data_IF_858931449487
#
_entry.id   IF_858931449487
#
_cell.length_a   1.000
_cell.length_b   1.000
_cell.length_c   1.000
_cell.angle_alpha   90.00
_cell.angle_beta   90.00
_cell.angle_gamma   90.00
#
_symmetry.space_group_name_H-M   'P 1'
#
loop_
_entity.id
_entity.type
_entity.pdbx_description
1 polymer ?
#
# COMPACT_ATOMS: atom_id res chain seq x y z
N UNK A 1 -39.78 4.73 -10.46
CA UNK A 1 -38.53 4.53 -10.92
C UNK A 1 -37.23 5.47 -9.99
N UNK A 2 -36.93 4.75 -8.86
CA UNK A 2 -36.14 5.57 -8.56
C UNK A 2 -34.33 5.28 -9.10
N UNK A 3 -33.51 6.66 -9.13
CA UNK A 3 -31.92 6.73 -9.82
C UNK A 3 -31.30 5.68 -9.51
N UNK A 4 -30.70 4.37 -10.21
CA UNK A 4 -29.70 4.11 -9.80
C UNK A 4 -28.03 4.85 -9.02
N UNK A 5 -28.05 6.14 -8.65
CA UNK A 5 -27.11 6.66 -9.00
C UNK A 5 -27.02 7.01 -7.14
N UNK A 6 -27.89 6.46 -6.25
CA UNK A 6 -28.18 6.90 -5.09
C UNK A 6 -27.46 6.29 -3.73
N UNK A 7 -26.56 5.40 -4.47
CA UNK A 7 -25.89 4.61 -3.65
C UNK A 7 -24.05 5.70 -4.12
N UNK A 8 -23.51 6.16 -2.57
CA UNK A 8 -22.15 6.81 -2.93
C UNK A 8 -21.12 5.66 -3.07
N UNK A 9 -19.89 5.71 -3.32
CA UNK A 9 -18.82 4.61 -3.83
C UNK A 9 -19.23 3.60 -2.93
N UNK A 10 -18.84 2.68 -3.36
CA UNK A 10 -18.58 1.25 -2.42
C UNK A 10 -17.98 1.26 -1.24
N UNK A 11 -18.08 1.01 0.14
CA UNK A 11 -17.35 1.35 1.10
C UNK A 11 -17.20 0.17 1.72
N UNK A 12 -16.00 -0.71 2.82
CA UNK A 12 -15.94 -1.38 2.81
C UNK A 12 -15.10 -1.21 4.83
N UNK A 13 -15.58 -1.78 5.51
CA UNK A 13 -15.35 -1.64 6.79
C UNK A 13 -14.07 -2.37 7.42
N UNK A 14 -13.17 -1.86 8.13
CA UNK A 14 -12.16 -2.97 8.62
C UNK A 14 -12.67 -3.68 10.35
N UNK A 15 -12.42 -4.73 10.10
CA UNK A 15 -12.82 -5.70 10.90
C UNK A 15 -12.20 -6.24 11.28
N UNK A 16 -10.39 -5.67 11.28
CA UNK A 16 -9.37 -6.45 11.61
C UNK A 16 -8.41 -6.12 11.85
N UNK A 17 -7.21 -5.72 12.42
CA UNK A 17 -5.63 -5.08 12.27
C UNK A 17 -5.08 -6.00 13.04
N UNK A 18 -4.28 -7.03 12.25
CA UNK A 18 -3.27 -7.60 12.98
C UNK A 18 -1.57 -7.55 12.69
N UNK A 19 -0.61 -7.51 13.60
CA UNK A 19 0.46 -7.38 13.29
C UNK A 19 1.20 -8.76 12.35
N UNK A 20 1.82 -8.37 11.39
CA UNK A 20 2.43 -9.88 10.55
C UNK A 20 3.37 -10.65 11.56
N UNK A 21 3.42 -11.86 11.26
CA UNK A 21 4.59 -12.59 11.97
C UNK A 21 5.98 -12.58 11.79
N UNK A 22 6.26 -12.17 10.25
CA UNK A 22 7.72 -11.85 9.90
C UNK A 22 8.15 -10.49 10.12
N UNK A 23 7.58 -9.70 9.78
CA UNK A 23 7.54 -8.12 9.70
C UNK A 23 7.18 -7.77 10.69
N UNK A 24 7.11 -7.24 11.94
CA UNK A 24 6.59 -6.82 13.16
C UNK A 24 6.19 -5.15 12.56
N UNK A 25 6.54 -4.11 11.83
CA UNK A 25 6.41 -2.69 11.64
C UNK A 25 5.14 -2.81 10.41
N UNK A 26 4.96 -4.45 9.96
CA UNK A 26 3.40 -4.21 8.90
C UNK A 26 2.14 -4.92 9.84
N UNK A 27 1.07 -4.82 9.18
CA UNK A 27 0.02 -4.91 9.49
C UNK A 27 -0.81 -5.67 8.69
N UNK A 28 -1.52 -6.25 9.04
CA UNK A 28 -2.32 -7.13 8.18
C UNK A 28 -4.09 -6.34 8.14
N UNK A 29 -4.54 -5.76 7.41
CA UNK A 29 -5.71 -5.24 7.04
C UNK A 29 -6.66 -6.37 6.92
N UNK A 30 -7.81 -6.15 7.24
CA UNK A 30 -9.42 -7.17 7.14
C UNK A 30 -10.39 -6.31 6.96
N UNK A 31 -11.23 -6.04 5.74
CA UNK A 31 -12.42 -5.77 5.27
C UNK A 31 -13.09 -6.37 5.26
N UNK A 32 -14.40 -6.33 5.72
CA UNK A 32 -15.58 -7.26 6.04
C UNK A 32 -15.12 -8.67 6.01
N UNK A 33 -14.70 -9.25 7.31
CA UNK A 33 -14.17 -9.92 7.37
C UNK A 33 -13.00 -10.92 6.41
N UNK A 34 -12.16 -10.50 5.75
CA UNK A 34 -11.64 -11.17 4.65
C UNK A 34 -9.86 -10.00 4.60
N UNK A 35 -9.22 -10.62 4.65
CA UNK A 35 -7.65 -10.47 3.91
C UNK A 35 -7.87 -9.21 2.74
N UNK A 36 -7.47 -7.76 3.14
CA UNK A 36 -7.25 -7.01 1.80
C UNK A 36 -6.36 -6.51 1.58
N UNK A 37 -5.69 -6.23 2.75
CA UNK A 37 -3.92 -5.75 2.59
C UNK A 37 -3.13 -5.37 3.76
N UNK A 38 -1.92 -5.16 3.36
CA UNK A 38 -0.70 -5.02 4.32
C UNK A 38 -0.30 -3.46 4.20
N UNK A 39 -0.21 -3.29 5.18
CA UNK A 39 0.28 -1.76 5.53
C UNK A 39 1.59 -1.50 6.80
N UNK A 40 2.70 -0.50 5.94
CA UNK A 40 3.15 -0.31 6.93
C UNK A 40 2.58 0.45 8.63
N UNK A 41 3.08 0.13 9.54
CA UNK A 41 2.42 0.55 11.08
C UNK A 41 2.35 2.13 10.95
N UNK A 42 3.35 2.93 10.43
CA UNK A 42 3.38 4.18 10.14
C UNK A 42 2.46 4.95 9.25
N UNK A 43 2.43 4.58 8.24
CA UNK A 43 1.59 4.80 7.68
C UNK A 43 -0.50 4.59 8.21
N UNK A 44 -0.30 3.43 9.34
CA UNK A 44 -1.36 2.79 9.49
C UNK A 44 -1.96 4.14 10.89
N UNK A 45 -0.80 4.60 11.30
CA UNK A 45 -0.98 5.62 12.48
C UNK A 45 -1.11 7.04 11.75
N UNK A 46 -0.47 7.20 10.46
CA UNK A 46 -0.30 9.00 9.93
C UNK A 46 -2.25 8.94 9.29
N UNK A 47 -2.68 7.98 8.70
CA UNK A 47 -4.43 7.85 8.34
C UNK A 47 -4.96 7.78 9.43
N UNK A 48 -4.58 7.21 10.54
CA UNK A 48 -5.29 6.92 11.81
C UNK A 48 -6.14 5.81 11.84
N UNK A 49 -6.10 4.30 11.17
CA UNK A 49 -6.41 3.69 10.56
C UNK A 49 -7.11 2.90 11.67
N UNK A 50 -8.63 2.64 12.26
CA UNK A 50 -8.91 1.46 13.29
C UNK A 50 -9.98 0.81 13.08
N UNK A 51 -10.26 -0.63 13.72
CA UNK A 51 -11.31 -1.49 13.32
C UNK A 51 -12.88 -0.71 13.66
N UNK A 52 -13.20 -1.34 12.86
CA UNK A 52 -14.97 0.08 12.81
C UNK A 52 -15.15 0.50 11.92
N UNK A 53 -13.79 1.45 11.34
CA UNK A 53 -14.19 2.32 10.38
C UNK A 53 -14.48 1.72 8.67
N UNK A 54 -14.57 2.97 7.87
CA UNK A 54 -14.49 2.54 6.77
C UNK A 54 -14.41 3.24 5.85
N UNK A 55 -13.46 2.51 4.59
CA UNK A 55 -12.69 2.79 3.62
C UNK A 55 -13.64 2.20 2.67
N UNK A 56 -13.61 3.60 1.52
CA UNK A 56 -13.99 3.53 -0.27
C UNK A 56 -13.06 3.28 -0.69
N UNK A 57 -13.19 2.50 -1.90
CA UNK A 57 -12.24 1.64 -2.80
C UNK A 57 -11.27 2.84 -3.53
N UNK A 58 -11.47 4.34 -3.22
CA UNK A 58 -10.30 5.26 -3.71
C UNK A 58 -9.63 5.47 -2.33
N UNK A 59 -9.70 5.25 -1.10
CA UNK A 59 -8.64 5.58 0.51
C UNK A 59 -8.00 4.28 0.19
N UNK A 60 -8.62 2.96 0.05
CA UNK A 60 -7.47 1.79 -0.37
C UNK A 60 -6.92 2.00 -0.97
N UNK A 61 -7.17 1.97 -2.54
CA UNK A 61 -6.13 2.35 -3.42
C UNK A 61 -5.08 3.45 -3.31
N UNK A 62 -4.83 4.61 -2.60
CA UNK A 62 -4.28 5.63 -2.32
C UNK A 62 -3.50 5.58 -1.20
N UNK A 63 -3.76 4.24 0.04
CA UNK A 63 -2.79 3.35 1.61
C UNK A 63 -1.81 2.71 0.39
N UNK A 64 -2.48 1.65 -0.10
CA UNK A 64 -1.68 0.59 -1.02
C UNK A 64 -0.74 1.32 -1.98
N UNK A 65 -0.58 2.74 -2.88
CA UNK A 65 0.31 3.36 -3.56
C UNK A 65 1.26 4.04 -2.60
N UNK A 66 0.54 4.87 -1.28
CA UNK A 66 1.61 5.46 -0.23
C UNK A 66 2.43 4.32 -0.13
N UNK A 67 1.89 3.19 0.55
CA UNK A 67 3.10 1.98 0.93
C UNK A 67 3.61 1.42 0.03
N UNK A 68 3.42 1.67 -1.44
CA UNK A 68 4.28 1.17 -2.46
C UNK A 68 5.83 1.70 -2.58
N UNK A 69 5.02 3.36 -2.49
CA UNK A 69 6.12 4.59 -2.94
C UNK A 69 7.13 4.39 -1.26
N UNK A 70 6.53 4.00 -0.33
CA UNK A 70 6.99 4.41 0.86
C UNK A 70 8.06 2.60 0.85
N UNK A 71 7.65 1.71 0.22
CA UNK A 71 8.72 0.32 -0.25
C UNK A 71 9.65 0.39 -0.89
N UNK A 72 9.10 1.12 -2.55
CA UNK A 72 10.37 1.04 -3.46
C UNK A 72 11.06 2.13 -3.18
N UNK A 73 11.25 2.87 -2.65
CA UNK A 73 12.45 3.96 -1.72
C UNK A 73 13.27 3.57 -1.20
N UNK A 74 12.83 2.80 -0.19
CA UNK A 74 13.57 2.09 0.93
C UNK A 74 14.32 1.14 0.05
N UNK A 75 13.86 0.40 -1.37
CA UNK A 75 14.46 -0.55 -1.86
C UNK A 75 15.06 0.08 -2.98
N UNK A 76 15.41 1.12 -3.41
CA UNK A 76 16.33 2.09 -4.52
C UNK A 76 16.87 2.36 -3.72
N UNK A 77 16.90 2.81 -2.39
CA UNK A 77 17.91 3.61 -1.44
C UNK A 77 19.12 2.19 -1.14
N UNK A 78 18.59 1.34 -0.98
CA UNK A 78 19.36 -0.02 -0.58
C UNK A 78 20.14 -0.32 -1.30
N UNK A 79 19.29 0.14 -3.09
CA UNK A 79 20.65 -0.28 -4.36
C UNK A 79 21.86 0.74 -4.42
N UNK A 80 21.06 1.86 -3.96
CA UNK A 80 21.87 3.09 -4.39
C UNK A 80 23.34 3.10 -3.20
N UNK A 81 22.75 2.97 -2.58
CA UNK A 81 23.78 2.51 -1.19
C UNK A 81 24.81 1.82 -1.52
N UNK A 82 24.52 0.76 -2.30
CA UNK A 82 25.83 -0.33 -2.64
C UNK A 82 26.44 0.20 -3.68
N UNK A 83 26.43 0.44 -4.27
CA UNK A 83 26.90 1.28 -6.06
C UNK A 83 26.27 2.17 -6.79
N UNK A 84 26.55 3.15 -7.40
CA UNK A 84 25.97 3.39 -8.15
C UNK A 84 25.66 2.42 -9.53
N UNK A 85 23.87 2.77 -9.83
CA UNK A 85 23.44 1.97 -11.05
C UNK A 85 23.06 2.62 -11.78
N UNK A 86 22.59 2.42 -13.12
CA UNK A 86 21.68 3.31 -14.51
C UNK A 86 20.57 2.93 -13.79
N UNK A 87 19.60 4.22 -14.53
CA UNK A 87 18.16 4.02 -14.62
C UNK A 87 17.93 2.49 -14.91
N UNK A 88 18.12 2.01 -16.40
CA UNK A 88 17.76 0.93 -16.58
C UNK A 88 17.82 -0.18 -15.93
N UNK A 89 19.55 -0.18 -15.17
CA UNK A 89 19.49 -1.39 -14.05
C UNK A 89 18.66 -1.35 -13.03
N UNK A 90 18.43 -0.26 -12.34
CA UNK A 90 17.36 0.28 -10.90
C UNK A 90 15.80 -0.13 -11.61
N UNK A 91 15.33 0.17 -12.49
CA UNK A 91 13.98 -0.27 -13.06
C UNK A 91 14.13 -1.88 -12.97
N UNK A 92 14.98 -2.55 -14.18
CA UNK A 92 14.76 -3.87 -14.18
C UNK A 92 14.86 -4.38 -13.15
N UNK A 93 15.82 -3.88 -12.08
CA UNK A 93 16.12 -4.72 -10.47
C UNK A 93 14.49 -4.48 -9.41
N UNK A 94 14.10 -3.02 -9.73
CA UNK A 94 12.92 -3.14 -8.95
C UNK A 94 11.76 -4.01 -9.31
N UNK A 95 11.35 -3.81 -10.89
CA UNK A 95 10.39 -4.62 -11.25
C UNK A 95 10.68 -5.91 -11.16
N UNK A 96 11.78 -6.13 -10.44
CA UNK A 96 11.83 -8.10 -10.97
C UNK A 96 11.90 -8.64 -9.10
N UNK A 97 11.56 -7.31 -8.21
CA UNK A 97 11.00 -7.08 -7.04
C UNK A 97 9.65 -7.07 -7.06
N UNK A 98 9.21 -6.90 -7.88
CA UNK A 98 7.62 -6.61 -8.25
C UNK A 98 6.70 -5.33 -7.99
N UNK A 99 7.27 -4.61 -7.99
CA UNK A 99 7.03 -3.11 -7.74
C UNK A 99 6.30 -2.77 -9.17
N UNK A 100 4.98 -2.00 -9.19
CA UNK A 100 4.51 -1.85 -10.59
C UNK A 100 5.02 -0.52 -11.06
N UNK A 101 4.79 -0.03 -12.31
CA UNK A 101 5.54 0.85 -12.99
C UNK A 101 5.17 2.28 -12.47
N UNK A 102 3.98 2.66 -12.16
CA UNK A 102 3.98 3.60 -11.69
C UNK A 102 4.71 3.89 -10.22
N UNK A 103 4.45 3.31 -9.38
CA UNK A 103 5.43 2.91 -8.46
C UNK A 103 7.67 3.32 -8.92
N UNK A 104 7.58 2.73 -9.68
CA UNK A 104 8.87 2.52 -10.44
C UNK A 104 9.34 4.02 -10.80
N UNK A 105 8.33 4.61 -11.74
CA UNK A 105 8.42 5.63 -12.62
C UNK A 105 8.59 6.71 -11.19
N UNK A 106 7.93 7.04 -10.27
CA UNK A 106 7.87 7.97 -9.19
C UNK A 106 9.34 7.93 -8.39
N UNK A 107 10.35 6.89 -8.76
CA UNK A 107 11.71 7.19 -7.68
C UNK A 107 12.77 6.65 -8.72
N UNK A 108 12.42 7.11 -9.98
CA UNK A 108 13.59 7.51 -10.87
C UNK A 108 13.95 9.05 -10.93
#
# INVERSE_FOLDING_TARGET
MKDPTLFGPPKRKITGIERQKRNRDRFSVYLDGEFAFGLDGELLFDYGLQEGQELSEQQILELQREDERKRIKIQAFRYLANRDHSERELTTKLRKKGFSSEAIEWVL
#
